data_IF_018890408360
#
_entry.id   IF_018890408360
#
_cell.length_a   1.000
_cell.length_b   1.000
_cell.length_c   1.000
_cell.angle_alpha   90.00
_cell.angle_beta   90.00
_cell.angle_gamma   90.00
#
_symmetry.space_group_name_H-M   'P 1'
#
loop_
_entity.id
_entity.type
_entity.pdbx_description
1 polymer ?
#
# COMPACT_ATOMS: atom_id res chain seq x y z
N UNK A 1 7.19 -12.60 -5.07
CA UNK A 1 7.65 -11.84 -6.67
C UNK A 1 6.28 -11.43 -7.31
N UNK A 2 5.84 -12.42 -8.21
CA UNK A 2 5.06 -12.97 -9.62
C UNK A 2 3.56 -12.38 -8.74
N UNK A 3 3.29 -12.39 -7.76
CA UNK A 3 2.02 -12.57 -7.37
C UNK A 3 1.23 -10.73 -7.04
N UNK A 4 2.53 -9.98 -7.09
CA UNK A 4 2.47 -8.64 -7.13
C UNK A 4 1.75 -8.03 -8.34
N UNK A 5 2.32 -8.86 -9.41
CA UNK A 5 2.48 -8.36 -10.64
C UNK A 5 1.32 -8.02 -11.67
N UNK A 6 0.59 -9.15 -11.29
CA UNK A 6 -1.10 -9.40 -11.33
C UNK A 6 -1.59 -8.63 -11.07
N UNK A 7 -1.63 -7.70 -9.31
CA UNK A 7 -2.56 -7.26 -8.58
C UNK A 7 -3.24 -6.33 -9.35
N UNK A 8 -2.21 -5.28 -10.06
CA UNK A 8 -2.89 -3.93 -11.02
C UNK A 8 -4.13 -4.27 -11.59
N UNK A 9 -3.91 -5.43 -12.44
CA UNK A 9 -4.98 -5.80 -13.44
C UNK A 9 -6.17 -6.76 -12.91
N UNK A 10 -5.85 -7.52 -11.51
CA UNK A 10 -7.27 -8.15 -10.99
C UNK A 10 -7.83 -6.76 -10.35
N UNK A 11 -7.04 -5.45 -9.95
CA UNK A 11 -7.83 -4.38 -8.78
C UNK A 11 -8.72 -4.11 -10.21
N UNK A 12 -8.16 -3.67 -11.42
CA UNK A 12 -8.99 -3.38 -12.49
C UNK A 12 -10.18 -4.26 -12.94
N UNK A 13 -10.31 -4.98 -13.14
CA UNK A 13 -10.98 -6.00 -13.19
C UNK A 13 -12.40 -6.14 -12.66
N UNK A 14 -12.37 -5.71 -11.51
CA UNK A 14 -13.15 -5.43 -10.40
C UNK A 14 -13.21 -4.19 -9.86
N UNK A 15 -12.95 -3.41 -11.16
CA UNK A 15 -13.73 -1.70 -10.99
C UNK A 15 -13.35 -1.48 -9.80
N UNK A 16 -11.72 -1.74 -9.17
CA UNK A 16 -11.29 -0.51 -8.19
C UNK A 16 -10.95 0.35 -8.84
N UNK A 17 -10.07 0.94 -7.78
CA UNK A 17 -9.22 2.09 -7.64
C UNK A 17 -7.48 2.01 -7.34
N UNK A 18 -6.62 2.33 -8.36
CA UNK A 18 -5.73 2.32 -7.98
C UNK A 18 -4.78 3.87 -7.43
N UNK A 19 -3.99 3.10 -6.11
CA UNK A 19 -3.41 4.79 -5.42
C UNK A 19 -2.40 4.64 -5.92
N UNK A 20 -1.64 5.80 -6.59
CA UNK A 20 0.00 5.39 -7.61
C UNK A 20 0.77 6.56 -7.12
N UNK A 21 1.90 5.89 -7.08
CA UNK A 21 2.89 6.41 -6.15
C UNK A 21 4.21 6.38 -6.98
N UNK A 22 4.88 7.24 -7.34
CA UNK A 22 6.28 7.65 -8.05
C UNK A 22 7.65 6.57 -8.27
N UNK A 23 7.56 6.53 -6.00
CA UNK A 23 8.81 5.71 -6.03
C UNK A 23 8.42 5.44 -5.10
N UNK A 24 9.14 4.34 -4.97
CA UNK A 24 8.50 3.48 -3.01
C UNK A 24 8.70 5.07 -1.83
N UNK A 25 8.51 4.88 -1.37
CA UNK A 25 7.97 5.72 0.26
C UNK A 25 7.78 5.58 1.21
N UNK A 26 7.91 4.90 1.97
CA UNK A 26 6.95 3.82 3.40
C UNK A 26 6.51 5.06 4.30
N UNK A 27 6.64 6.19 4.30
CA UNK A 27 5.79 7.01 5.18
C UNK A 27 4.59 7.50 3.64
N UNK A 28 4.98 7.84 3.09
CA UNK A 28 3.71 8.36 1.57
C UNK A 28 2.75 7.58 1.54
N UNK A 29 3.38 6.10 1.36
CA UNK A 29 2.35 4.68 1.50
C UNK A 29 1.48 4.67 3.09
N UNK A 30 1.94 5.11 3.97
CA UNK A 30 1.20 4.82 5.31
C UNK A 30 0.22 5.96 4.62
N UNK A 31 0.49 7.21 4.51
CA UNK A 31 -0.32 8.41 4.53
C UNK A 31 -1.35 7.96 3.52
N UNK A 32 -0.90 7.91 2.16
CA UNK A 32 -1.80 7.37 1.15
C UNK A 32 -3.00 6.30 1.51
N UNK A 33 -1.94 5.22 2.30
CA UNK A 33 -3.07 4.00 2.39
C UNK A 33 -4.34 4.36 3.60
N UNK A 34 -4.40 5.23 4.55
CA UNK A 34 -4.94 6.19 5.05
C UNK A 34 -5.72 7.23 4.94
N UNK A 35 -5.52 8.04 4.05
CA UNK A 35 -6.15 9.07 3.18
C UNK A 35 -7.05 8.71 2.23
N UNK A 36 -7.08 7.85 1.38
CA UNK A 36 -7.58 6.78 0.30
C UNK A 36 -8.17 5.61 1.04
N UNK A 37 -8.10 5.30 1.84
CA UNK A 37 -8.84 4.32 2.72
C UNK A 37 -8.67 2.81 1.68
N UNK A 38 -7.08 2.95 1.25
CA UNK A 38 -6.70 1.49 0.96
C UNK A 38 -7.17 -0.01 1.39
N UNK A 39 -7.65 -0.55 0.43
CA UNK A 39 -7.83 -2.02 1.28
C UNK A 39 -7.45 -3.35 0.70
N UNK A 40 -6.40 -3.06 0.05
CA UNK A 40 -5.71 -4.08 -0.65
C UNK A 40 -3.86 -3.80 -1.21
N UNK A 41 -2.83 -3.90 -0.57
CA UNK A 41 -1.57 -4.08 -0.62
C UNK A 41 -1.02 -5.18 -1.08
N UNK A 42 0.05 -4.71 -2.17
CA UNK A 42 0.85 -6.02 -2.23
C UNK A 42 2.72 -5.20 -2.65
N UNK A 43 3.54 -5.95 -1.74
CA UNK A 43 4.78 -5.84 -2.55
C UNK A 43 5.81 -6.82 -1.74
N UNK A 44 6.80 -6.46 -2.63
CA UNK A 44 8.50 -7.15 -2.26
C UNK A 44 8.35 -6.81 -1.04
N UNK A 45 8.95 -7.80 0.12
CA UNK A 45 9.29 -8.08 1.48
C UNK A 45 10.65 -7.18 1.94
N UNK A 46 11.28 -6.12 1.07
CA UNK A 46 11.77 -5.04 1.47
C UNK A 46 11.09 -4.27 1.85
N UNK A 47 9.75 -3.65 0.94
CA UNK A 47 9.07 -2.81 0.98
C UNK A 47 8.29 -2.93 2.34
N UNK A 48 7.52 -3.80 2.39
CA UNK A 48 7.48 -4.55 3.34
C UNK A 48 8.04 -4.05 5.16
N UNK A 49 8.99 -4.51 5.03
CA UNK A 49 10.05 -4.64 6.26
C UNK A 49 10.27 -2.88 6.38
N UNK A 50 10.79 -2.02 5.23
CA UNK A 50 10.66 -0.49 5.32
C UNK A 50 9.24 0.05 6.07
N UNK A 51 8.00 -0.35 5.81
CA UNK A 51 7.28 -0.01 6.42
C UNK A 51 6.69 -0.61 7.95
N UNK A 52 7.48 -1.36 8.10
CA UNK A 52 7.30 -2.04 9.27
C UNK A 52 8.34 -0.85 10.61
N UNK A 53 9.27 -0.36 9.73
CA UNK A 53 10.33 0.65 10.53
C UNK A 53 10.14 1.63 10.45
N UNK A 54 8.59 1.97 9.76
CA UNK A 54 8.46 3.75 9.53
C UNK A 54 8.09 4.19 10.54
N UNK A 55 8.05 5.53 11.00
CA UNK A 55 7.98 6.21 12.11
C UNK A 55 6.27 5.71 12.89
N UNK A 56 6.29 5.93 14.25
CA UNK A 56 5.12 5.58 15.02
C UNK A 56 3.98 6.59 14.60
N UNK A 57 4.29 7.03 13.96
CA UNK A 57 3.29 8.96 13.62
C UNK A 57 2.95 8.30 12.43
N UNK A 58 3.63 8.11 11.70
CA UNK A 58 3.02 7.28 9.78
C UNK A 58 2.56 6.11 9.94
N UNK A 59 2.81 4.85 11.44
CA UNK A 59 1.75 4.00 11.30
C UNK A 59 0.43 4.34 12.31
N UNK A 60 -0.36 5.68 12.62
CA UNK A 60 -1.11 5.67 13.20
C UNK A 60 -2.35 5.62 12.60
N UNK A 61 -3.19 5.81 12.98
CA UNK A 61 -4.79 6.35 12.21
C UNK A 61 -5.20 5.36 10.85
N UNK A 62 -4.83 4.09 10.56
CA UNK A 62 -5.06 3.04 9.74
C UNK A 62 -6.15 2.06 10.94
N UNK A 63 -7.71 2.55 10.52
CA UNK A 63 -8.59 2.14 11.14
C UNK A 63 -9.61 0.82 10.54
N UNK A 64 -8.87 0.83 9.59
CA UNK A 64 -9.41 -0.22 8.53
C UNK A 64 -8.60 -1.37 7.78
N UNK A 65 -9.30 -2.27 7.77
CA UNK A 65 -8.33 -3.85 7.03
C UNK A 65 -7.62 -3.39 5.37
N UNK A 66 -6.16 -3.95 5.23
CA UNK A 66 -5.70 -3.83 3.71
C UNK A 66 -5.15 -4.68 3.79
#
# INVERSE_FOLDING_TARGET
>A
HCNGWCFPWTITAMAGTHVCLRRVDPEKILQLIRDHQVTHMCGAPIVLNALLNASPEAKAGIDHEV
#
